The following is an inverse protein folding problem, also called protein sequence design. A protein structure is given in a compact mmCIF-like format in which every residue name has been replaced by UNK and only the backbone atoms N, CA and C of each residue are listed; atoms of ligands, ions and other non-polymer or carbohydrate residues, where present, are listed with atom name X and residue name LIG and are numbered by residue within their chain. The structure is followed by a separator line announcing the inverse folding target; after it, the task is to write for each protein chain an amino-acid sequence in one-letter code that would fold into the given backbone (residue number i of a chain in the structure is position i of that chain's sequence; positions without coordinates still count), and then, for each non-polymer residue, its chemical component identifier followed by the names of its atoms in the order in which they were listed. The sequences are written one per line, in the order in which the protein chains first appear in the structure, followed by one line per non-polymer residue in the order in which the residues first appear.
data_IF_852367565045
#
_entry.id   IF_852367565045
#
_cell.length_a   1.000
_cell.length_b   1.000
_cell.length_c   1.000
_cell.angle_alpha   90.00
_cell.angle_beta   90.00
_cell.angle_gamma   90.00
#
_symmetry.space_group_name_H-M   'P 1'
#
loop_
_entity.id
_entity.type
_entity.pdbx_description
1 polymer ?
#
# COMPACT_ATOMS: atom_id res chain seq x y z
N UNK A 1 2.04 8.83 12.62
CA UNK A 1 2.18 7.73 12.98
C UNK A 1 1.63 6.81 11.97
N UNK A 2 3.12 5.61 12.58
CA UNK A 2 2.87 4.46 11.57
C UNK A 2 1.80 3.78 11.62
N UNK A 3 1.38 3.43 12.38
CA UNK A 3 -0.28 2.47 12.42
C UNK A 3 -1.37 2.92 11.43
N UNK A 4 -1.35 4.36 11.46
CA UNK A 4 -2.12 5.29 10.43
C UNK A 4 -2.26 5.03 9.21
N UNK A 5 -0.63 4.91 8.40
CA UNK A 5 0.02 4.60 7.13
C UNK A 5 -0.60 3.22 7.26
N UNK A 6 -0.06 2.02 7.90
CA UNK A 6 -0.37 0.82 8.06
C UNK A 6 -2.11 0.76 7.88
N UNK A 7 -2.73 1.35 8.93
CA UNK A 7 -4.28 0.99 8.79
C UNK A 7 -4.85 1.26 7.10
N UNK A 8 -4.22 2.88 6.52
CA UNK A 8 -4.48 3.13 5.49
C UNK A 8 -4.22 2.39 4.23
N UNK A 9 -2.75 1.18 4.60
CA UNK A 9 -2.92 0.22 3.40
C UNK A 9 -3.81 -0.85 3.54
N UNK A 10 -4.23 -0.77 4.74
CA UNK A 10 -5.07 -2.18 4.58
C UNK A 10 -6.82 -1.74 3.62
N UNK A 11 -6.94 -0.42 3.90
CA UNK A 11 -8.12 0.06 3.77
C UNK A 11 -8.12 0.47 2.23
N UNK A 12 -6.64 0.63 1.20
CA UNK A 12 -6.29 0.86 0.48
C UNK A 12 -6.54 -0.51 -0.50
N UNK A 13 -5.98 -1.94 0.17
CA UNK A 13 -5.81 -3.02 -0.37
C UNK A 13 -7.52 -3.71 -0.44
N UNK A 14 -8.45 -3.19 0.64
CA UNK A 14 -9.87 -3.79 0.19
C UNK A 14 -10.66 -2.89 -1.15
N UNK A 15 -9.81 -1.68 -1.20
CA UNK A 15 -10.51 -1.03 -2.60
C UNK A 15 -9.82 -1.67 -3.93
N UNK A 16 -8.48 -2.24 -3.92
CA UNK A 16 -7.96 -2.70 -4.70
C UNK A 16 -8.87 -4.73 -5.22
N UNK A 17 -8.69 -4.74 -3.83
CA UNK A 17 -9.49 -6.45 -4.01
C UNK A 17 -10.51 -6.60 -4.42
N UNK A 18 -11.23 -5.22 -3.86
CA UNK A 18 -12.91 -5.56 -4.83
C UNK A 18 -12.95 -5.43 -6.57
N UNK A 19 -12.02 -4.71 -6.95
CA UNK A 19 -11.88 -4.98 -8.59
C UNK A 19 -10.63 -6.02 -8.96
N UNK A 20 -11.37 -6.76 -9.49
CA UNK A 20 -10.82 -8.38 -9.94
C UNK A 20 -9.85 -7.99 -10.71
N UNK A 21 -9.62 -7.37 -11.93
CA UNK A 21 -8.34 -6.88 -12.66
C UNK A 21 -7.17 -6.62 -11.68
N UNK A 22 -7.65 -5.04 -10.74
CA UNK A 22 -6.34 -4.67 -9.94
C UNK A 22 -5.75 -5.82 -9.07
N UNK A 23 -6.99 -6.58 -8.75
CA UNK A 23 -6.27 -7.41 -7.83
C UNK A 23 -5.04 -7.81 -8.48
N UNK A 24 -5.74 -8.88 -9.90
CA UNK A 24 -4.92 -9.49 -10.34
C UNK A 24 -3.20 -8.45 -10.48
N UNK A 25 -3.69 -7.53 -11.33
CA UNK A 25 -1.99 -6.91 -11.49
C UNK A 25 -1.33 -7.00 -10.05
N UNK A 26 -2.07 -6.49 -8.87
CA UNK A 26 -0.85 -6.65 -7.63
C UNK A 26 -0.39 -7.96 -7.34
N UNK A 27 -0.72 -8.68 -7.44
CA UNK A 27 -0.57 -9.72 -6.92
C UNK A 27 0.73 -10.91 -8.12
N UNK A 28 0.20 -9.68 -9.26
CA UNK A 28 1.02 -10.28 -10.80
C UNK A 28 2.34 -9.21 -10.27
N UNK A 29 2.42 -8.20 -9.81
CA UNK A 29 3.69 -7.15 -9.32
C UNK A 29 4.24 -7.92 -7.81
N UNK A 30 3.72 -8.29 -7.34
CA UNK A 30 4.11 -8.68 -5.90
C UNK A 30 4.91 -10.02 -6.08
N UNK A 31 4.62 -10.60 -6.91
CA UNK A 31 4.83 -12.09 -6.70
C UNK A 31 3.85 -12.85 -5.69
N UNK A 32 2.66 -12.74 -5.55
CA UNK A 32 2.42 -13.62 -4.22
C UNK A 32 1.17 -14.05 -4.43
N UNK A 33 0.66 -14.89 -4.13
CA UNK A 33 -0.64 -15.73 -4.27
C UNK A 33 -1.57 -15.13 -3.47
N UNK A 34 -3.00 -14.96 -3.31
CA UNK A 34 -4.01 -14.23 -2.21
C UNK A 34 -3.65 -15.19 -1.00
N UNK A 35 -3.12 -16.43 -1.12
CA UNK A 35 -3.11 -16.93 0.64
C UNK A 35 -1.65 -16.08 0.90
N UNK A 36 -0.53 -15.95 -0.11
CA UNK A 36 0.56 -15.30 0.59
C UNK A 36 0.34 -13.97 0.66
N UNK A 37 -0.66 -13.23 0.33
CA UNK A 37 -0.84 -12.03 0.25
C UNK A 37 -1.17 -11.69 1.78
N UNK A 38 -2.09 -12.81 1.95
CA UNK A 38 -3.32 -12.47 3.15
C UNK A 38 -2.37 -12.57 4.33
N UNK A 39 -1.46 -13.84 4.45
CA UNK A 39 -0.42 -14.51 5.31
C UNK A 39 0.99 -12.90 5.43
N UNK A 40 0.94 -12.30 4.66
CA UNK A 40 1.89 -11.27 4.85
C UNK A 40 0.99 -9.45 5.42
N UNK A 41 0.22 -9.49 5.71
CA UNK A 41 -0.65 -8.59 5.70
C UNK A 41 0.12 -7.85 7.10
N UNK A 42 0.32 -8.50 7.60
CA UNK A 42 1.23 -7.93 8.91
C UNK A 42 2.66 -7.21 8.77
N UNK A 43 3.35 -7.35 7.64
CA UNK A 43 4.64 -7.04 7.42
C UNK A 43 4.66 -5.79 6.28
N UNK A 44 5.60 -4.81 7.48
CA UNK A 44 5.33 -3.57 6.36
C UNK A 44 5.59 -3.67 4.85
N UNK A 45 7.01 -4.34 4.38
CA UNK A 45 7.38 -4.39 3.39
C UNK A 45 6.04 -4.71 2.57
N UNK A 46 5.12 -5.99 3.03
CA UNK A 46 3.67 -6.36 1.74
C UNK A 46 2.95 -5.11 2.13
N UNK A 47 2.76 -4.15 2.74
CA UNK A 47 2.04 -2.76 2.55
C UNK A 47 2.58 -1.62 2.32
N UNK A 48 3.80 -1.56 2.25
CA UNK A 48 4.40 -0.74 1.35
C UNK A 48 4.09 -1.37 -0.21
N UNK A 49 3.97 -2.37 -0.63
CA UNK A 49 3.99 -2.76 -2.15
C UNK A 49 2.63 -2.34 -1.71
N UNK A 50 1.56 -2.55 -1.58
CA UNK A 50 0.14 -2.07 -1.74
C UNK A 50 0.22 -0.52 -1.96
N UNK A 51 0.65 -0.28 -1.41
CA UNK A 51 0.70 1.78 -2.07
C UNK A 51 1.40 2.12 -2.42
N UNK A 52 2.37 1.37 -3.24
CA UNK A 52 3.35 1.11 -4.06
C UNK A 52 2.79 1.12 -5.81
N UNK A 53 1.71 0.26 -5.48
CA UNK A 53 1.25 -0.29 -6.77
C UNK A 53 0.39 1.32 -7.17
N UNK A 54 -0.47 1.40 -6.39
CA UNK A 54 -1.01 2.70 -5.99
C UNK A 54 -0.21 4.22 -6.51
N UNK A 55 0.42 4.31 -6.13
CA UNK A 55 1.52 5.45 -6.59
C UNK A 55 1.81 5.45 -7.65
N UNK A 56 2.23 3.93 -8.48
CA UNK A 56 2.88 3.78 -9.65
C UNK A 56 1.94 3.96 -11.09
N UNK A 57 0.53 3.91 -10.34
CA UNK A 57 -0.57 4.24 -11.37
C UNK A 57 -1.66 5.05 -10.81
N UNK A 58 -1.26 6.39 -11.86
CA UNK A 58 -1.95 7.54 -10.93
C UNK A 58 -3.62 7.26 -11.17
N UNK A 59 -4.40 6.86 -12.04
CA UNK A 59 -5.75 6.59 -12.20
C UNK A 59 -5.99 6.00 -11.15
N UNK A 60 -5.42 4.74 -10.50
CA UNK A 60 -5.58 4.28 -9.35
C UNK A 60 -5.40 4.65 -8.42
N UNK A 61 -4.72 5.60 -7.94
CA UNK A 61 -4.22 6.23 -6.88
C UNK A 61 -5.53 7.21 -6.91
N UNK A 62 -5.64 8.02 -7.41
CA UNK A 62 -7.05 8.70 -7.61
C UNK A 62 -8.27 8.29 -7.70
N UNK A 63 -8.26 7.21 -7.59
CA UNK A 63 -9.35 6.79 -7.68
C UNK A 63 -9.89 6.39 -6.47
N UNK A 64 -8.78 5.56 -5.66
CA UNK A 64 -8.86 5.09 -4.57
C UNK A 64 -8.87 5.85 -3.55
N UNK A 65 -8.06 6.95 -3.45
CA UNK A 65 -8.31 7.89 -2.59
C UNK A 65 -9.69 8.61 -2.74
N UNK A 66 -10.32 8.89 -3.40
CA UNK A 66 -11.50 9.38 -3.80
C UNK A 66 -12.21 8.30 -3.16
N UNK A 67 -12.18 6.96 -2.87
CA UNK A 67 -13.21 6.00 -2.95
C UNK A 67 -13.02 5.60 -1.53
N UNK A 68 -11.87 6.31 -0.40
CA UNK A 68 -11.44 6.38 1.05
C UNK A 68 -11.74 7.59 1.37
N UNK A 69 -12.23 8.51 0.80
CA UNK A 69 -12.48 10.47 1.07
C UNK A 69 -11.01 10.34 2.02
N UNK A 70 -10.21 10.84 0.89
CA UNK A 70 -8.95 10.91 1.58
C UNK A 70 -8.24 12.07 0.35
N UNK A 71 -7.00 12.90 0.58
CA UNK A 71 -6.60 12.91 -0.49
C UNK A 71 -5.27 12.27 -1.40
N UNK A 72 -5.58 12.09 -2.62
CA UNK A 72 -4.10 11.43 -3.32
C UNK A 72 -3.33 11.97 -2.53
N UNK A 73 -2.33 12.79 -2.27
CA UNK A 73 -0.99 12.84 -1.53
C UNK A 73 -1.16 11.82 -0.71
N UNK A 74 -2.08 11.60 -0.11
CA UNK A 74 -1.94 11.16 1.49
C UNK A 74 -1.50 9.95 1.07
N UNK A 75 -2.35 9.13 0.32
CA UNK A 75 -1.95 7.65 -0.57
C UNK A 75 -0.44 7.76 -0.31
N UNK A 76 -0.20 8.83 -1.50
CA UNK A 76 1.40 8.84 -2.01
C UNK A 76 2.56 9.21 -1.16
N UNK A 77 2.11 9.94 -0.27
CA UNK A 77 2.98 10.48 1.29
C UNK A 77 3.16 9.14 2.31
N UNK A 78 2.19 8.00 2.16
CA UNK A 78 1.84 7.13 3.14
C UNK A 78 2.92 5.95 2.46
N UNK A 79 2.73 6.19 1.05
CA UNK A 79 3.70 4.99 0.38
C UNK A 79 4.75 4.88 0.60
N UNK A 80 5.49 6.51 0.43
CA UNK A 80 6.89 7.20 0.78
C UNK A 80 7.56 6.54 1.77
N UNK A 81 6.37 6.68 3.21
CA UNK A 81 7.03 6.29 4.83
C UNK A 81 7.13 4.93 4.52
N UNK A 82 6.33 3.97 4.28
CA UNK A 82 6.63 2.91 4.29
C UNK A 82 7.41 2.29 3.49
N UNK A 83 7.96 2.68 2.51
CA UNK A 83 9.01 2.30 2.05
C UNK A 83 10.12 2.39 2.32
N UNK A 84 10.38 3.78 3.27
CA UNK A 84 11.24 4.26 3.88
C UNK A 84 12.37 2.99 5.06
N UNK A 85 13.15 3.60 5.66
CA UNK A 85 14.00 3.11 6.54
C UNK A 85 12.94 3.23 7.80
N UNK A 86 13.12 1.49 8.56
CA UNK A 86 12.24 1.33 9.62
C UNK A 86 12.60 2.22 10.41
N UNK A 87 13.76 2.61 10.57
CA UNK A 87 14.47 3.01 12.02
C UNK A 87 14.96 4.03 11.75
N UNK A 88 14.87 5.36 12.14
CA UNK A 88 15.54 6.14 11.81
C UNK A 88 16.95 6.57 12.47
N UNK A 89 16.73 5.91 13.66
CA UNK A 89 18.14 5.81 14.51
C UNK A 89 19.04 5.27 13.74
N UNK A 90 18.97 4.02 12.83
CA UNK A 90 20.44 3.93 12.85
C UNK A 90 21.09 4.95 11.61
N UNK A 91 20.52 5.67 11.14
CA UNK A 91 21.00 6.67 10.16
C UNK A 91 22.47 7.52 11.00
N UNK A 92 21.92 7.36 12.19
CA UNK A 92 23.08 7.62 12.92
C UNK A 92 24.10 7.55 13.55
N UNK A 93 23.88 6.40 13.23
CA UNK A 93 25.12 5.60 13.86
C UNK A 93 26.81 6.41 14.06
#
# INVERSE_FOLDING_TARGET
MHDDDEALALHALGWILADEPRAERLLGLTGLSPDGLRASLGQRATLAAVLSFLAGHEADLVACAAALDIEPDRLAAAAHRLEGPESPERIHA
#
